data_IF_459461579135
#
_entry.id   IF_459461579135
#
_cell.length_a   1.000
_cell.length_b   1.000
_cell.length_c   1.000
_cell.angle_alpha   90.00
_cell.angle_beta   90.00
_cell.angle_gamma   90.00
#
_symmetry.space_group_name_H-M   'P 1'
#
loop_
_entity.id
_entity.type
_entity.pdbx_description
1 polymer ?
#
# COMPACT_ATOMS: atom_id res chain seq x y z
N UNK A 1 -25.88 2.70 0.40
CA UNK A 1 -25.58 3.57 -0.88
C UNK A 1 -24.14 3.43 -1.25
N UNK A 2 -23.47 2.09 -1.04
CA UNK A 2 -22.02 2.49 -1.28
C UNK A 2 -22.11 0.73 -2.22
N UNK A 3 -22.58 0.79 -3.33
CA UNK A 3 -22.09 -0.52 -4.69
C UNK A 3 -21.51 -0.15 -5.56
N UNK A 4 -20.98 1.67 -5.92
CA UNK A 4 -20.84 1.97 -7.03
C UNK A 4 -19.29 2.57 -7.55
N UNK A 5 -18.37 2.21 -6.13
CA UNK A 5 -17.06 2.64 -6.61
C UNK A 5 -15.77 1.90 -7.11
N UNK A 6 -15.97 0.27 -7.30
CA UNK A 6 -15.23 -1.02 -7.53
C UNK A 6 -15.70 -0.81 -9.53
N UNK A 7 -16.26 -0.19 -9.97
CA UNK A 7 -16.95 -0.11 -11.41
C UNK A 7 -16.00 0.86 -12.27
N UNK A 8 -15.32 1.88 -11.50
CA UNK A 8 -14.39 3.09 -12.34
C UNK A 8 -13.21 2.71 -12.67
N UNK A 9 -12.50 1.57 -12.60
CA UNK A 9 -11.29 0.86 -13.36
C UNK A 9 -11.13 -0.06 -14.28
N UNK A 10 -12.59 -0.59 -14.62
CA UNK A 10 -13.36 -1.41 -15.41
C UNK A 10 -13.36 -0.66 -16.92
N UNK A 11 -13.03 -0.42 -17.70
CA UNK A 11 -13.49 0.36 -18.76
C UNK A 11 -13.09 -0.24 -20.15
N UNK A 12 -12.97 -1.42 -20.50
CA UNK A 12 -13.14 -1.88 -21.72
C UNK A 12 -14.11 -3.60 -21.90
N UNK A 13 -15.77 -3.11 -22.04
CA UNK A 13 -16.00 -4.14 -22.84
C UNK A 13 -15.55 -4.74 -24.22
N UNK A 14 -15.61 -6.02 -23.98
CA UNK A 14 -14.91 -6.37 -25.50
C UNK A 14 -16.38 -7.53 -26.02
N UNK A 15 -16.80 -7.04 -27.30
CA UNK A 15 -17.80 -7.87 -27.93
C UNK A 15 -17.06 -9.11 -28.49
N UNK A 16 -17.80 -10.94 -27.60
CA UNK A 16 -16.63 -11.60 -28.69
C UNK A 16 -17.33 -11.94 -30.14
N UNK A 17 -16.70 -11.94 -31.20
CA UNK A 17 -17.66 -12.43 -32.12
C UNK A 17 -16.87 -14.41 -32.93
N UNK A 18 -17.75 -15.57 -33.18
CA UNK A 18 -17.27 -16.59 -33.13
C UNK A 18 -16.91 -17.07 -34.54
N UNK A 19 -16.56 -17.71 -34.70
CA UNK A 19 -16.50 -18.76 -35.57
C UNK A 19 -15.49 -19.91 -35.42
N UNK A 20 -16.01 -21.18 -35.64
CA UNK A 20 -15.02 -22.35 -35.73
C UNK A 20 -14.28 -22.90 -37.06
N UNK A 21 -13.15 -23.29 -37.11
CA UNK A 21 -13.36 -24.71 -37.24
C UNK A 21 -11.77 -25.48 -37.39
N UNK A 22 -11.49 -26.73 -37.04
CA UNK A 22 -10.62 -27.96 -37.44
C UNK A 22 -9.43 -27.85 -36.08
N UNK A 23 -9.00 -29.04 -35.75
CA UNK A 23 -7.35 -29.46 -35.21
C UNK A 23 -6.64 -30.62 -35.93
N UNK A 24 -5.82 -31.15 -36.09
CA UNK A 24 -4.94 -31.27 -35.36
C UNK A 24 -3.31 -31.00 -34.72
N UNK A 25 -3.34 -29.82 -33.63
CA UNK A 25 -1.73 -30.17 -32.97
C UNK A 25 -2.73 -29.64 -31.54
N UNK A 26 -2.02 -30.08 -30.56
CA UNK A 26 -2.16 -29.62 -29.46
C UNK A 26 -1.86 -28.15 -29.21
N UNK A 27 -3.05 -27.06 -29.12
CA UNK A 27 -2.39 -25.93 -29.34
C UNK A 27 -1.45 -26.07 -28.31
N UNK A 28 -0.48 -24.65 -28.41
CA UNK A 28 -0.12 -23.94 -26.80
C UNK A 28 -1.04 -23.04 -26.39
N UNK A 29 -1.13 -23.89 -25.11
CA UNK A 29 -2.05 -23.67 -23.66
C UNK A 29 -2.79 -22.57 -24.07
N UNK A 30 -3.79 -22.10 -24.17
CA UNK A 30 -4.59 -20.54 -24.73
C UNK A 30 -3.68 -19.57 -23.72
N UNK A 31 -3.50 -18.78 -23.55
CA UNK A 31 -2.62 -17.62 -22.93
C UNK A 31 -4.21 -18.12 -21.66
N UNK A 32 -3.81 -17.77 -20.53
CA UNK A 32 -5.06 -17.63 -19.36
C UNK A 32 -4.44 -16.30 -19.28
N UNK A 33 -6.02 -15.53 -19.91
CA UNK A 33 -6.13 -14.08 -19.76
C UNK A 33 -5.44 -13.66 -18.75
N UNK A 34 -5.05 -12.42 -18.30
CA UNK A 34 -4.81 -12.06 -16.87
C UNK A 34 -6.06 -11.65 -15.94
N UNK A 35 -6.77 -11.62 -16.55
CA UNK A 35 -8.30 -11.46 -15.68
C UNK A 35 -8.38 -13.04 -14.56
N UNK A 36 -8.74 -14.51 -15.90
CA UNK A 36 -8.71 -15.14 -15.33
C UNK A 36 -7.78 -15.97 -14.73
N UNK A 37 -6.32 -15.38 -14.60
CA UNK A 37 -5.48 -15.73 -13.87
C UNK A 37 -5.52 -14.98 -12.60
N UNK A 38 -5.56 -13.60 -12.24
CA UNK A 38 -6.19 -12.92 -11.70
C UNK A 38 -7.10 -14.19 -10.36
N UNK A 39 -8.25 -13.77 -11.14
CA UNK A 39 -9.04 -14.50 -10.16
C UNK A 39 -9.05 -15.88 -9.64
N UNK A 40 -8.32 -16.91 -10.55
CA UNK A 40 -8.34 -18.11 -10.18
C UNK A 40 -6.62 -17.73 -9.07
N UNK A 41 -5.88 -16.90 -9.03
CA UNK A 41 -4.53 -16.84 -8.06
C UNK A 41 -5.82 -16.01 -6.53
N UNK A 42 -6.69 -15.29 -6.62
CA UNK A 42 -7.32 -14.77 -5.64
C UNK A 42 -8.39 -15.86 -5.34
N UNK A 43 -8.52 -16.74 -5.95
CA UNK A 43 -9.79 -17.49 -5.35
C UNK A 43 -8.65 -18.87 -4.53
N UNK A 44 -7.71 -19.19 -5.54
CA UNK A 44 -6.55 -20.56 -4.80
C UNK A 44 -6.31 -19.52 -3.55
N UNK A 45 -5.88 -18.35 -3.30
CA UNK A 45 -5.25 -17.62 -1.77
C UNK A 45 -6.34 -17.67 -0.77
N UNK A 46 -7.78 -17.51 -1.35
CA UNK A 46 -8.29 -17.21 -0.28
C UNK A 46 -8.95 -18.40 0.45
N UNK A 47 -8.92 -19.70 -0.50
CA UNK A 47 -9.00 -20.99 -0.12
C UNK A 47 -7.75 -21.09 0.84
N UNK A 48 -6.28 -20.98 0.37
CA UNK A 48 -5.37 -22.03 1.02
C UNK A 48 -5.16 -20.74 2.61
N UNK A 49 -5.72 -19.68 2.68
CA UNK A 49 -5.30 -18.63 3.95
C UNK A 49 -6.70 -19.34 4.68
N UNK A 50 -7.89 -19.90 4.66
CA UNK A 50 -9.01 -20.30 5.61
C UNK A 50 -8.26 -21.34 6.20
N UNK A 51 -7.69 -22.34 5.77
CA UNK A 51 -7.11 -23.91 5.99
C UNK A 51 -6.05 -23.54 6.77
N UNK A 52 -5.46 -22.40 6.76
CA UNK A 52 -3.63 -22.29 7.56
C UNK A 52 -4.04 -21.59 8.50
N UNK A 53 -3.63 -21.92 9.68
CA UNK A 53 -3.14 -21.41 11.12
C UNK A 53 -1.63 -20.90 11.19
N UNK A 54 -1.14 -20.57 10.02
CA UNK A 54 0.26 -19.63 10.58
C UNK A 54 0.19 -18.55 10.96
N UNK A 55 1.23 -17.50 11.21
CA UNK A 55 0.88 -16.14 10.73
C UNK A 55 0.50 -15.22 9.81
N UNK A 56 1.04 -15.47 9.27
CA UNK A 56 1.20 -15.17 8.02
C UNK A 56 -0.20 -15.51 6.77
N UNK A 57 -0.77 -16.65 6.96
CA UNK A 57 -2.19 -16.77 6.61
C UNK A 57 -3.32 -16.40 7.39
N UNK A 58 -3.28 -16.23 8.57
CA UNK A 58 -4.22 -14.73 9.66
C UNK A 58 -4.04 -13.55 9.47
N UNK A 59 -2.91 -13.13 9.12
CA UNK A 59 -2.30 -11.51 8.56
C UNK A 59 -3.70 -11.55 7.18
N UNK A 60 -3.23 -12.53 6.34
CA UNK A 60 -3.66 -12.25 4.76
C UNK A 60 -5.09 -12.41 5.29
N UNK A 61 -5.85 -13.12 5.86
CA UNK A 61 -7.04 -13.70 5.99
C UNK A 61 -7.96 -12.52 6.83
N UNK A 62 -7.69 -11.80 7.73
CA UNK A 62 -6.89 -10.33 7.83
C UNK A 62 -8.15 -9.58 6.93
N UNK A 63 -7.13 -9.38 6.31
CA UNK A 63 -6.68 -8.09 4.97
C UNK A 63 -8.37 -8.48 4.14
N UNK A 64 -9.10 -9.54 4.05
CA UNK A 64 -10.30 -10.38 3.45
C UNK A 64 -11.66 -10.04 4.46
N UNK A 65 -11.37 -10.16 5.12
CA UNK A 65 -12.03 -10.12 6.39
C UNK A 65 -13.00 -8.30 6.58
N UNK A 66 -11.97 -7.72 5.78
CA UNK A 66 -12.10 -5.84 6.49
C UNK A 66 -13.77 -5.40 6.58
N UNK A 67 -14.61 -5.96 5.62
CA UNK A 67 -16.02 -6.02 6.28
C UNK A 67 -17.35 -6.75 7.59
N UNK A 68 -15.99 -7.43 8.46
CA UNK A 68 -16.42 -7.98 9.11
C UNK A 68 -14.98 -7.47 10.26
N UNK A 69 -15.56 -6.32 11.20
CA UNK A 69 -14.57 -5.87 12.04
C UNK A 69 -14.42 -6.85 13.27
N UNK A 70 -15.10 -7.70 13.18
CA UNK A 70 -14.43 -8.48 14.61
C UNK A 70 -13.78 -9.56 13.74
N UNK A 71 -13.51 -10.51 12.80
CA UNK A 71 -12.95 -11.17 12.26
C UNK A 71 -11.52 -10.61 11.76
N UNK A 72 -11.88 -9.57 11.16
CA UNK A 72 -10.53 -8.33 10.66
C UNK A 72 -9.35 -8.59 12.11
N UNK A 73 -10.27 -7.48 12.71
CA UNK A 73 -9.24 -7.74 14.85
C UNK A 73 -8.68 -8.87 15.15
N UNK A 74 -9.63 -10.08 15.36
CA UNK A 74 -9.36 -11.32 15.84
C UNK A 74 -8.15 -11.86 14.71
N UNK A 75 -8.15 -11.85 13.42
CA UNK A 75 -7.08 -12.59 12.87
C UNK A 75 -5.88 -11.85 12.65
N UNK A 76 -6.07 -10.63 12.77
CA UNK A 76 -4.77 -9.82 13.04
C UNK A 76 -4.47 -10.03 14.61
N UNK A 77 -4.61 -10.15 15.75
CA UNK A 77 -4.40 -10.56 16.82
C UNK A 77 -3.73 -11.67 16.64
N UNK A 78 -4.21 -12.90 16.50
CA UNK A 78 -3.93 -14.28 16.12
C UNK A 78 -2.30 -14.10 15.08
N UNK A 79 -2.30 -13.59 14.13
CA UNK A 79 -1.30 -13.28 13.45
C UNK A 79 0.04 -12.77 14.37
N UNK A 80 -0.29 -11.95 15.19
CA UNK A 80 0.94 -11.27 16.11
C UNK A 80 1.28 -12.06 17.17
N UNK A 81 -0.09 -12.38 17.99
CA UNK A 81 0.58 -13.65 18.31
C UNK A 81 1.74 -14.42 17.96
N UNK A 82 1.47 -15.02 17.00
CA UNK A 82 2.33 -16.22 16.57
C UNK A 82 3.89 -15.54 16.41
N UNK A 83 4.05 -14.63 15.50
CA UNK A 83 5.03 -13.65 15.41
C UNK A 83 4.91 -12.44 15.81
N UNK A 84 5.19 -11.97 17.11
CA UNK A 84 5.55 -11.27 17.80
C UNK A 84 5.99 -10.05 17.29
N UNK A 85 7.17 -10.53 16.44
CA UNK A 85 8.92 -9.79 16.24
C UNK A 85 8.34 -9.33 15.01
N UNK A 86 7.22 -9.60 14.16
CA UNK A 86 6.91 -8.78 12.81
C UNK A 86 6.08 -7.41 13.22
N UNK A 87 7.01 -6.02 12.68
CA UNK A 87 6.28 -5.27 13.01
C UNK A 87 5.08 -4.86 12.12
N UNK A 88 4.80 -5.48 10.67
CA UNK A 88 3.64 -5.24 10.17
C UNK A 88 2.22 -5.89 10.71
N UNK A 89 2.45 -6.68 11.36
CA UNK A 89 1.01 -7.27 11.96
C UNK A 89 1.18 -6.71 13.46
N UNK A 90 2.45 -5.79 14.45
CA UNK A 90 1.83 -5.05 15.47
C UNK A 90 1.01 -3.89 14.90
N UNK A 91 1.89 -3.49 13.66
CA UNK A 91 1.44 -1.86 13.17
C UNK A 91 -0.28 -2.34 12.44
N UNK A 92 -0.64 -3.22 11.55
CA UNK A 92 -1.79 -3.42 11.55
C UNK A 92 -3.22 -3.97 12.36
N UNK A 93 -2.69 -4.40 13.60
CA UNK A 93 -3.67 -4.94 14.74
C UNK A 93 -3.75 -3.05 15.64
N UNK A 94 -2.57 -2.20 15.70
CA UNK A 94 -2.41 -1.24 16.15
C UNK A 94 -3.33 -0.58 15.46
N UNK A 95 -3.55 -0.14 14.21
CA UNK A 95 -4.49 0.27 13.21
C UNK A 95 -5.83 -0.12 13.45
N UNK A 96 -6.16 -1.35 13.53
CA UNK A 96 -7.64 -1.81 13.71
C UNK A 96 -7.91 -1.40 14.88
N UNK A 97 -7.02 -1.39 16.19
CA UNK A 97 -7.23 -0.74 17.50
C UNK A 97 -7.83 0.41 17.13
N UNK A 98 -7.71 1.56 16.88
CA UNK A 98 -8.05 3.01 16.94
C UNK A 98 -9.30 2.72 16.34
N UNK A 99 -10.30 1.82 15.86
CA UNK A 99 -11.56 2.15 15.66
C UNK A 99 -12.08 2.36 17.04
N UNK A 100 -12.52 3.07 17.21
CA UNK A 100 -13.66 3.60 18.42
C UNK A 100 -15.27 2.68 18.18
N UNK A 101 -15.21 1.61 19.23
CA UNK A 101 -16.39 0.67 18.75
C UNK A 101 -17.03 0.45 20.99
N UNK A 102 -18.03 -0.24 20.43
CA UNK A 102 -18.97 -0.28 21.77
C UNK A 102 -19.61 -1.47 21.86
N UNK A 103 -19.51 -2.44 22.23
CA UNK A 103 -18.04 -2.74 23.25
C UNK A 103 -17.13 -2.31 22.36
N UNK A 104 -16.05 -2.34 23.18
CA UNK A 104 -14.41 -2.31 23.13
C UNK A 104 -14.30 -3.75 22.58
N UNK A 105 -13.75 -4.25 21.40
CA UNK A 105 -13.28 -5.53 20.91
C UNK A 105 -12.21 -6.17 22.09
N UNK A 106 -12.49 -7.53 22.32
CA UNK A 106 -11.96 -7.59 23.41
C UNK A 106 -10.03 -7.97 23.21
N UNK A 107 -9.61 -7.99 21.97
CA UNK A 107 -7.86 -7.92 21.47
C UNK A 107 -7.53 -6.68 21.68
N UNK A 108 -8.51 -5.57 21.30
CA UNK A 108 -7.93 -4.14 21.93
C UNK A 108 -8.22 -3.78 23.21
N UNK A 109 -9.36 -4.48 23.88
CA UNK A 109 -9.35 -3.93 25.33
C UNK A 109 -8.47 -4.23 26.31
N UNK A 110 -7.20 -4.93 26.06
CA UNK A 110 -6.40 -5.63 27.01
C UNK A 110 -4.84 -4.96 27.07
N UNK A 111 -4.76 -4.55 25.61
CA UNK A 111 -3.13 -3.55 25.60
C UNK A 111 -3.61 -2.63 24.17
N UNK A 112 -2.42 -2.05 24.89
CA UNK A 112 -2.85 -0.41 23.98
C UNK A 112 -1.16 -0.88 22.82
N UNK A 113 -1.81 -1.38 21.55
CA UNK A 113 -0.90 -1.92 20.88
C UNK A 113 -0.29 -0.59 20.36
N UNK A 114 -1.24 0.07 19.83
CA UNK A 114 -0.16 1.31 19.69
C UNK A 114 0.60 2.24 19.89
N UNK A 115 0.53 2.41 21.71
CA UNK A 115 1.24 2.86 22.49
C UNK A 115 2.90 1.44 23.01
N UNK A 116 2.56 0.61 22.65
CA UNK A 116 3.28 -0.41 22.08
C UNK A 116 4.43 -0.80 20.93
N UNK A 117 3.91 -0.12 19.65
CA UNK A 117 4.00 0.15 18.17
C UNK A 117 5.02 1.11 18.54
N UNK A 118 4.90 2.57 18.91
CA UNK A 118 4.98 3.66 19.44
C UNK A 118 6.93 3.20 20.21
N UNK A 119 6.71 2.25 20.87
CA UNK A 119 7.71 1.97 21.60
C UNK A 119 8.97 1.32 20.84
N UNK A 120 7.81 0.09 20.35
CA UNK A 120 8.90 -0.93 19.59
C UNK A 120 9.56 -0.36 18.08
N UNK A 121 8.88 0.27 17.63
CA UNK A 121 9.15 1.18 16.40
C UNK A 121 9.31 2.98 16.27
N UNK A 122 10.35 3.28 17.60
CA UNK A 122 10.36 4.61 17.79
C UNK A 122 10.90 5.48 16.89
N UNK A 123 11.67 4.99 16.08
CA UNK A 123 12.22 6.17 14.82
C UNK A 123 11.05 5.99 13.60
N UNK A 124 10.06 5.48 13.98
CA UNK A 124 8.96 5.65 12.23
C UNK A 124 8.06 6.57 13.09
N UNK A 125 7.46 7.56 12.18
CA UNK A 125 6.66 8.82 12.65
C UNK A 125 5.36 7.89 12.53
N UNK A 126 4.82 7.10 12.29
CA UNK A 126 3.40 6.50 11.65
C UNK A 126 2.89 6.21 13.15
N UNK A 127 3.76 5.78 14.18
CA UNK A 127 3.00 5.39 15.19
C UNK A 127 2.72 6.89 15.79
N UNK A 128 3.85 7.66 16.21
CA UNK A 128 3.53 9.65 16.61
C UNK A 128 2.32 10.20 16.04
N UNK A 129 2.29 9.92 14.55
CA UNK A 129 1.11 10.57 14.03
C UNK A 129 -0.52 9.95 14.60
N UNK A 130 -0.55 8.59 14.20
CA UNK A 130 -1.57 7.79 15.08
C UNK A 130 -1.62 8.32 16.14
N UNK A 131 -0.75 8.54 17.21
CA UNK A 131 -0.85 8.80 18.45
C UNK A 131 -1.53 10.38 18.51
N UNK A 132 -1.36 11.18 17.86
CA UNK A 132 -1.29 12.41 17.50
C UNK A 132 -3.03 12.10 17.20
N UNK A 133 -3.45 11.40 16.44
CA UNK A 133 -5.25 11.22 16.13
C UNK A 133 -6.00 10.98 17.41
N UNK A 134 -5.21 10.07 17.56
CA UNK A 134 -5.76 9.52 19.40
C UNK A 134 -6.48 10.58 19.89
N UNK A 135 -5.36 11.62 20.64
CA UNK A 135 -4.95 12.57 21.12
C UNK A 135 -6.08 13.84 20.47
N UNK A 136 -6.32 13.84 19.42
CA UNK A 136 -7.27 14.82 18.47
C UNK A 136 -8.57 13.99 18.60
N UNK A 137 -8.89 13.14 18.43
CA UNK A 137 -10.32 12.53 18.72
C UNK A 137 -10.86 12.56 20.12
N UNK A 138 -9.37 12.72 20.57
CA UNK A 138 -10.17 13.01 22.60
C UNK A 138 -9.94 14.54 22.91
N UNK A 139 -10.03 15.60 22.12
CA UNK A 139 -10.22 16.75 21.73
C UNK A 139 -8.73 17.26 22.55
N UNK A 140 -7.40 16.73 23.03
CA UNK A 140 -6.20 16.76 23.79
C UNK A 140 -5.48 17.47 23.15
N UNK A 141 -5.44 18.92 22.18
CA UNK A 141 -4.81 19.71 21.32
C UNK A 141 -3.36 19.53 21.60
N UNK A 142 -3.11 19.54 22.50
CA UNK A 142 -2.06 20.35 23.13
C UNK A 142 -0.94 18.62 23.35
N UNK A 143 -1.25 17.66 23.69
CA UNK A 143 -0.21 16.13 23.09
C UNK A 143 -0.99 15.73 22.12
N UNK A 144 -1.83 16.17 21.25
CA UNK A 144 -1.48 15.87 19.20
C UNK A 144 -0.72 16.90 18.84
N UNK A 145 -0.48 17.76 19.10
CA UNK A 145 0.84 18.70 18.74
C UNK A 145 1.89 17.99 19.13
N UNK A 146 2.26 17.57 20.22
CA UNK A 146 3.42 17.11 20.72
C UNK A 146 3.36 16.34 19.90
N UNK A 147 2.71 15.13 19.59
CA UNK A 147 3.14 14.00 19.17
C UNK A 147 3.20 14.13 17.61
N UNK A 148 2.71 15.00 16.96
CA UNK A 148 3.14 15.55 15.79
C UNK A 148 4.36 16.46 15.90
N UNK A 149 5.08 17.11 16.91
CA UNK A 149 6.34 17.60 17.20
C UNK A 149 7.23 16.48 17.06
N UNK A 150 6.97 15.31 17.60
CA UNK A 150 7.28 14.16 17.51
C UNK A 150 7.77 13.25 16.56
N UNK A 151 6.64 13.02 15.69
CA UNK A 151 6.73 12.44 14.41
C UNK A 151 7.55 13.33 13.39
N UNK A 152 7.11 14.64 13.29
CA UNK A 152 8.47 15.85 12.13
C UNK A 152 10.28 15.29 12.46
N UNK A 153 10.17 14.83 14.00
CA UNK A 153 11.85 14.69 14.69
C UNK A 153 12.33 12.90 13.65
N UNK A 154 11.42 12.17 13.41
CA UNK A 154 11.60 11.29 13.04
C UNK A 154 12.14 10.39 11.84
N UNK A 155 13.63 10.18 11.58
CA UNK A 155 14.20 9.57 10.67
C UNK A 155 13.54 9.07 9.63
N UNK A 156 12.28 7.90 10.02
CA UNK A 156 11.85 7.47 8.74
C UNK A 156 10.31 7.74 9.26
N UNK A 157 9.78 7.48 7.78
CA UNK A 157 8.01 7.33 7.59
C UNK A 157 7.73 5.93 6.80
N UNK A 158 7.41 5.01 7.36
CA UNK A 158 7.47 3.71 6.61
C UNK A 158 5.69 3.15 7.24
N UNK A 159 4.77 2.91 6.21
CA UNK A 159 3.55 2.28 6.11
C UNK A 159 3.36 1.01 6.59
N UNK A 160 4.58 0.26 5.96
CA UNK A 160 4.51 -1.13 5.82
C UNK A 160 4.37 -1.59 4.62
N UNK A 161 4.45 -0.95 3.33
CA UNK A 161 3.48 -1.03 2.11
C UNK A 161 4.77 -2.71 1.30
N UNK A 162 5.88 -2.29 1.61
CA UNK A 162 6.83 -3.27 1.05
C UNK A 162 6.99 -4.14 1.93
N UNK A 163 6.45 -4.38 3.18
CA UNK A 163 6.35 -5.56 4.05
C UNK A 163 5.09 -6.15 3.39
N UNK A 164 3.56 -5.45 3.33
CA UNK A 164 2.61 -5.93 2.71
C UNK A 164 3.23 -6.75 1.55
N UNK A 165 3.32 -6.21 0.64
CA UNK A 165 4.06 -6.81 -0.73
C UNK A 165 4.43 -7.88 -0.83
N UNK A 166 5.73 -8.00 0.30
CA UNK A 166 6.65 -9.13 0.62
C UNK A 166 6.14 -10.34 1.10
N UNK A 167 4.37 -9.88 1.71
CA UNK A 167 3.68 -11.21 2.48
C UNK A 167 2.51 -11.42 1.17
N UNK A 168 2.36 -10.88 0.68
CA UNK A 168 1.45 -11.48 -0.29
C UNK A 168 1.88 -11.89 -1.41
N UNK A 169 3.12 -11.31 -1.70
CA UNK A 169 4.48 -12.29 -3.06
C UNK A 169 4.85 -13.63 -2.50
N UNK A 170 5.37 -13.60 -1.20
CA UNK A 170 5.81 -15.33 -0.38
C UNK A 170 4.55 -16.28 -0.69
N UNK A 171 3.17 -15.71 -0.98
CA UNK A 171 2.15 -16.64 -1.00
C UNK A 171 1.25 -16.72 -2.09
N UNK A 172 1.31 -15.63 -3.56
CA UNK A 172 1.04 -15.76 -4.31
C UNK A 172 2.12 -16.62 -5.23
N UNK A 173 3.61 -16.13 -5.77
CA UNK A 173 4.14 -16.74 -5.94
C UNK A 173 4.72 -18.62 -6.17
N UNK A 174 4.07 -19.11 -4.83
CA UNK A 174 4.46 -20.36 -5.24
C UNK A 174 2.67 -21.16 -5.42
N UNK A 175 1.99 -20.17 -5.78
CA UNK A 175 0.43 -20.58 -6.10
C UNK A 175 0.50 -20.23 -7.97
N UNK A 176 1.65 -19.76 -8.50
CA UNK A 176 1.64 -19.16 -9.56
C UNK A 176 1.70 -20.72 -10.15
N UNK A 177 0.75 -21.03 -11.41
CA UNK A 177 1.46 -21.79 -12.87
C UNK A 177 2.27 -21.32 -13.49
N UNK A 178 3.01 -22.34 -14.34
CA UNK A 178 3.80 -21.99 -15.57
C UNK A 178 2.62 -20.95 -16.27
N UNK A 179 3.70 -19.77 -16.56
CA UNK A 179 3.35 -18.44 -17.20
C UNK A 179 2.23 -17.52 -16.41
N UNK A 180 2.10 -17.70 -15.02
CA UNK A 180 1.48 -17.25 -14.34
C UNK A 180 1.98 -15.79 -13.16
N UNK A 181 3.16 -16.26 -13.45
CA UNK A 181 4.16 -16.17 -12.29
C UNK A 181 4.10 -14.32 -12.60
N UNK A 182 3.94 -13.28 -13.81
CA UNK A 182 4.05 -11.93 -13.65
C UNK A 182 2.17 -11.74 -13.24
N UNK A 183 1.22 -11.98 -13.36
CA UNK A 183 0.01 -11.61 -12.70
C UNK A 183 0.20 -12.23 -11.93
N UNK A 184 1.15 -13.16 -10.67
CA UNK A 184 1.04 -13.41 -9.13
C UNK A 184 1.83 -12.08 -8.61
N UNK A 185 2.60 -11.51 -8.94
CA UNK A 185 3.70 -10.15 -9.07
C UNK A 185 2.75 -8.85 -9.02
N UNK A 186 1.56 -8.95 -10.20
CA UNK A 186 0.89 -7.79 -10.24
C UNK A 186 -0.07 -7.74 -9.11
N UNK A 187 -0.95 -9.32 -9.16
CA UNK A 187 -2.08 -9.27 -8.32
C UNK A 187 -1.28 -8.82 -6.49
N UNK A 188 0.07 -9.13 -5.96
CA UNK A 188 0.71 -8.92 -4.71
C UNK A 188 0.77 -7.11 -4.42
N UNK A 189 1.59 -6.73 -5.57
CA UNK A 189 1.27 -5.30 -5.29
C UNK A 189 -0.24 -4.64 -5.79
N UNK A 190 -1.16 -5.15 -6.19
CA UNK A 190 -2.66 -4.96 -6.29
C UNK A 190 -2.77 -4.76 -4.90
N UNK A 191 -2.79 -5.87 -4.00
CA UNK A 191 -3.38 -6.15 -2.56
C UNK A 191 -2.34 -5.21 -1.36
N UNK A 192 -1.15 -4.96 -1.96
CA UNK A 192 -0.43 -4.06 -1.25
C UNK A 192 -0.76 -2.45 -1.29
N UNK A 193 -1.30 -2.22 -2.14
CA UNK A 193 -2.16 -1.40 -2.73
C UNK A 193 -3.48 -1.04 -1.32
N UNK A 194 -3.91 -1.98 -1.19
CA UNK A 194 -5.18 -1.98 0.08
C UNK A 194 -4.83 -1.09 1.35
N UNK A 195 -3.41 -0.89 1.23
CA UNK A 195 -2.64 -0.44 2.79
C UNK A 195 -2.49 -0.73 4.18
N UNK A 196 -1.91 -1.04 4.72
CA UNK A 196 -1.84 -2.08 5.65
C UNK A 196 -2.27 -1.20 7.00
N UNK A 197 -1.90 -0.10 7.25
CA UNK A 197 -2.09 1.22 8.01
C UNK A 197 -2.56 2.40 7.29
N UNK A 198 -3.26 2.80 7.26
CA UNK A 198 -4.47 3.53 6.60
C UNK A 198 -3.86 5.04 7.22
N UNK A 199 -3.02 6.18 6.76
CA UNK A 199 -2.51 6.82 7.54
C UNK A 199 -3.08 8.52 6.74
N UNK A 200 -3.45 8.01 5.54
CA UNK A 200 -3.89 9.44 4.24
C UNK A 200 -5.16 10.22 5.30
N UNK A 201 -6.02 9.64 6.01
CA UNK A 201 -6.55 10.36 7.21
C UNK A 201 -6.55 10.78 8.28
N UNK A 202 -5.96 10.38 8.81
CA UNK A 202 -4.86 10.71 10.40
C UNK A 202 -4.27 11.97 10.14
N UNK A 203 -3.45 12.13 9.17
CA UNK A 203 -2.40 13.01 8.82
C UNK A 203 -3.19 14.04 8.38
N UNK A 204 -4.00 13.94 7.53
CA UNK A 204 -4.91 15.19 6.78
C UNK A 204 -5.78 15.76 8.12
N UNK A 205 -6.37 15.01 8.78
CA UNK A 205 -6.93 15.74 9.89
C UNK A 205 -6.16 16.36 11.09
N UNK A 206 -4.98 15.83 11.46
CA UNK A 206 -3.90 16.41 12.45
C UNK A 206 -3.39 17.78 11.94
N UNK A 207 -3.14 17.10 10.20
CA UNK A 207 -2.54 18.93 9.75
C UNK A 207 -3.70 19.27 9.10
N UNK A 208 -4.63 19.23 9.55
CA UNK A 208 -5.51 20.49 9.07
C UNK A 208 -5.40 21.84 8.68
N UNK A 209 -6.01 22.78 7.49
CA UNK A 209 -4.98 24.01 7.12
C UNK A 209 -5.66 24.56 8.32
N UNK A 210 -6.51 24.85 8.52
CA UNK A 210 -7.34 25.93 9.46
C UNK A 210 -6.88 25.59 10.98
N UNK A 211 -6.38 24.74 10.98
CA UNK A 211 -5.49 24.24 12.59
C UNK A 211 -4.23 24.87 12.43
N UNK A 212 -3.29 24.79 11.31
CA UNK A 212 -2.01 25.12 10.77
C UNK A 212 -2.23 26.74 11.13
N UNK A 213 -3.26 27.54 10.13
CA UNK A 213 -3.23 28.62 9.88
C UNK A 213 -3.60 29.42 11.75
N UNK A 214 -3.49 28.73 12.48
CA UNK A 214 -4.07 28.93 14.30
C UNK A 214 -2.82 28.88 14.82
N UNK A 215 -1.64 27.72 14.50
CA UNK A 215 -0.56 27.48 15.52
C UNK A 215 0.70 26.99 14.53
N UNK A 216 1.25 27.99 14.59
CA UNK A 216 2.30 28.04 13.81
C UNK A 216 3.55 27.05 14.30
N UNK A 217 3.54 26.81 15.61
CA UNK A 217 4.65 25.63 15.91
C UNK A 217 3.73 24.11 15.33
N UNK A 218 2.42 23.73 15.24
CA UNK A 218 1.84 22.89 14.30
C UNK A 218 2.22 22.70 12.90
N UNK A 219 2.20 24.24 12.23
CA UNK A 219 2.64 24.55 10.92
C UNK A 219 3.92 23.74 10.63
N UNK A 220 4.67 24.08 11.05
CA UNK A 220 6.12 23.84 11.03
C UNK A 220 6.36 22.40 11.44
N UNK A 221 5.35 21.81 12.36
CA UNK A 221 6.00 20.68 12.52
C UNK A 221 5.05 19.34 11.00
N UNK A 222 3.83 20.33 10.66
CA UNK A 222 3.18 19.30 10.02
C UNK A 222 4.08 19.55 8.46
N UNK A 223 4.92 20.48 8.48
CA UNK A 223 5.72 20.82 7.07
C UNK A 223 6.90 20.05 7.07
N UNK A 224 7.52 19.46 8.42
CA UNK A 224 8.69 19.08 8.60
C UNK A 224 8.21 17.08 8.72
N UNK A 225 6.89 16.69 8.89
CA UNK A 225 6.43 15.59 8.35
C UNK A 225 6.40 15.82 6.79
N UNK A 226 5.69 16.37 6.18
CA UNK A 226 5.68 16.77 5.04
C UNK A 226 6.69 16.34 4.05
N UNK A 227 7.48 17.00 4.38
CA UNK A 227 8.89 16.64 3.77
C UNK A 227 9.48 15.50 3.89
N UNK A 228 9.72 14.81 5.17
CA UNK A 228 10.05 13.05 4.95
C UNK A 228 8.93 12.60 4.23
N UNK A 229 7.96 12.65 4.51
CA UNK A 229 6.81 11.79 3.40
C UNK A 229 7.46 11.71 2.36
N UNK A 230 7.74 12.95 1.54
CA UNK A 230 8.22 13.31 0.10
C UNK A 230 9.28 12.63 -0.21
N UNK A 231 10.44 12.54 0.65
CA UNK A 231 11.62 12.61 0.44
C UNK A 231 12.05 10.57 0.53
N UNK A 232 11.19 9.98 1.73
CA UNK A 232 11.60 9.07 2.58
C UNK A 232 9.93 7.98 2.44
N UNK A 233 9.09 8.36 1.96
CA UNK A 233 8.45 7.56 2.10
C UNK A 233 8.13 6.45 1.35
N UNK A 234 7.42 5.01 2.29
CA UNK A 234 7.36 3.71 1.44
C UNK A 234 6.92 3.61 0.08
N UNK A 235 6.18 4.47 0.02
CA UNK A 235 4.94 4.42 -1.33
C UNK A 235 4.59 5.78 -1.93
N UNK A 236 4.61 5.59 -3.20
CA UNK A 236 4.05 7.00 -3.96
C UNK A 236 3.17 7.74 -3.04
N UNK A 237 1.98 6.74 -2.80
CA UNK A 237 0.90 7.77 -2.10
C UNK A 237 1.27 8.45 -0.83
N UNK A 238 2.03 8.20 -0.13
CA UNK A 238 2.75 8.45 1.33
C UNK A 238 3.71 10.08 0.35
N UNK A 239 4.35 9.73 -0.13
CA UNK A 239 5.39 11.00 -1.28
C UNK A 239 4.51 11.92 -1.35
N UNK A 240 3.76 11.48 -2.67
CA UNK A 240 2.70 12.70 -3.11
C UNK A 240 2.20 13.19 -1.67
N UNK A 241 1.63 12.36 -0.87
CA UNK A 241 0.71 13.32 0.18
C UNK A 241 1.38 14.10 1.37
N UNK A 242 2.99 13.71 0.96
CA UNK A 242 4.06 14.66 1.87
C UNK A 242 4.12 15.88 1.01
N UNK A 243 4.42 15.89 -0.31
CA UNK A 243 4.57 16.73 -1.33
C UNK A 243 3.58 18.17 -1.10
N UNK A 244 2.39 17.35 -1.34
CA UNK A 244 1.25 18.51 -0.86
C UNK A 244 0.87 18.97 0.88
N UNK A 245 1.38 17.97 1.73
CA UNK A 245 1.60 18.42 3.26
C UNK A 245 2.40 19.75 3.08
N UNK A 246 3.57 19.57 2.68
CA UNK A 246 4.84 20.24 2.68
C UNK A 246 4.11 21.67 1.75
N UNK A 247 3.63 21.41 0.78
CA UNK A 247 3.19 22.76 0.20
C UNK A 247 2.16 23.78 1.18
N UNK A 248 1.64 23.17 1.59
CA UNK A 248 0.37 23.23 2.82
C UNK A 248 0.47 24.14 3.65
N UNK A 249 2.23 23.57 4.38
CA UNK A 249 2.48 23.94 5.42
C UNK A 249 3.52 25.03 5.46
N UNK A 250 3.84 25.58 3.76
CA UNK A 250 4.37 26.79 3.84
C UNK A 250 3.84 27.58 3.91
N UNK A 251 4.46 29.38 4.58
CA UNK A 251 3.73 30.67 4.55
C UNK A 251 3.37 31.14 3.21
N UNK A 252 1.81 32.03 3.15
CA UNK A 252 1.43 32.15 2.03
C UNK A 252 2.38 32.81 1.36
N UNK A 253 3.46 33.91 1.58
CA UNK A 253 4.60 34.01 1.06
C UNK A 253 5.67 33.36 0.09
N UNK A 254 5.67 31.80 0.69
CA UNK A 254 7.05 31.08 0.41
C UNK A 254 6.41 30.19 -0.88
N UNK A 255 5.16 30.01 -0.52
CA UNK A 255 4.30 28.98 -1.59
C UNK A 255 4.57 28.81 -2.96
N UNK A 256 4.06 30.21 -3.52
CA UNK A 256 3.93 30.53 -4.79
C UNK A 256 5.41 30.14 -5.87
N UNK A 257 6.24 30.31 -5.38
CA UNK A 257 7.78 29.48 -5.88
C UNK A 257 8.12 28.18 -5.76
N UNK A 258 7.61 27.66 -4.26
CA UNK A 258 8.04 26.23 -4.24
C UNK A 258 7.29 25.05 -4.89
N UNK A 259 6.05 25.25 -4.68
CA UNK A 259 4.85 24.97 -5.43
C UNK A 259 5.60 24.47 -7.17
N UNK A 260 5.97 25.33 -7.46
CA UNK A 260 6.65 25.11 -8.96
C UNK A 260 7.87 24.14 -8.97
N UNK A 261 8.98 23.64 -8.58
CA UNK A 261 9.85 23.02 -8.64
C UNK A 261 9.32 21.64 -8.22
N UNK A 262 9.61 21.15 -7.00
CA UNK A 262 9.74 19.72 -6.59
C UNK A 262 8.18 18.60 -6.82
N UNK A 263 6.95 19.12 -6.61
CA UNK A 263 5.86 18.39 -7.13
C UNK A 263 5.82 17.88 -8.24
N UNK A 264 6.53 18.47 -9.89
CA UNK A 264 6.26 18.01 -10.96
C UNK A 264 7.12 16.87 -11.28
N UNK A 265 8.27 16.46 -10.82
CA UNK A 265 9.30 15.14 -10.82
C UNK A 265 8.68 13.86 -10.66
N UNK A 266 7.97 14.14 -8.72
CA UNK A 266 7.55 12.84 -8.26
C UNK A 266 6.04 12.62 -8.82
N UNK A 267 5.30 13.57 -9.64
CA UNK A 267 4.01 13.42 -10.27
C UNK A 267 4.69 12.81 -11.71
N UNK A 268 5.42 13.06 -12.53
CA UNK A 268 5.73 12.50 -13.40
C UNK A 268 6.60 11.28 -12.94
N UNK A 269 7.38 10.61 -12.29
CA UNK A 269 7.71 9.71 -12.16
C UNK A 269 6.81 8.42 -11.83
N UNK A 270 5.58 9.49 -10.72
CA UNK A 270 4.63 8.64 -10.58
C UNK A 270 3.46 7.75 -11.98
N UNK A 271 3.41 8.97 -12.88
CA UNK A 271 2.90 8.93 -14.08
C UNK A 271 3.96 8.09 -15.10
N UNK A 272 4.27 7.96 -15.37
CA UNK A 272 5.82 6.87 -15.92
C UNK A 272 5.72 5.46 -15.47
N UNK A 273 5.40 5.68 -14.08
CA UNK A 273 5.34 4.55 -13.28
C UNK A 273 3.66 3.70 -13.57
N UNK A 274 3.08 4.52 -13.72
CA UNK A 274 1.70 4.09 -14.57
C UNK A 274 1.82 3.73 -15.82
N UNK A 275 2.47 4.23 -16.63
CA UNK A 275 2.49 3.93 -17.95
C UNK A 275 3.30 2.49 -17.99
N UNK A 276 4.43 2.04 -17.08
CA UNK A 276 5.05 1.11 -17.10
C UNK A 276 4.17 0.00 -16.67
N UNK A 277 3.44 0.18 -15.79
CA UNK A 277 2.20 -0.71 -15.46
C UNK A 277 1.44 -1.36 -16.50
N UNK A 278 0.98 -0.21 -17.00
CA UNK A 278 0.03 -0.50 -17.81
C UNK A 278 0.55 -1.44 -19.02
N UNK A 279 1.87 -1.01 -19.56
CA UNK A 279 2.58 -1.81 -20.54
C UNK A 279 2.67 -3.33 -20.42
N UNK A 280 3.51 -3.44 -18.90
CA UNK A 280 3.67 -4.56 -18.46
C UNK A 280 2.66 -5.55 -18.26
N UNK A 281 1.39 -4.95 -18.13
CA UNK A 281 -0.70 -6.13 -18.21
C UNK A 281 -0.40 -5.83 -19.79
N UNK A 282 0.04 -5.21 -20.60
CA UNK A 282 -0.40 -5.56 -22.11
C UNK A 282 0.64 -6.50 -22.61
N UNK A 283 1.82 -6.29 -22.13
CA UNK A 283 2.90 -7.59 -22.51
C UNK A 283 2.39 -8.75 -21.71
N UNK A 284 1.74 -9.18 -20.76
CA UNK A 284 1.36 -10.28 -20.29
C UNK A 284 0.39 -10.95 -20.96
N UNK A 285 -0.75 -10.03 -21.62
CA UNK A 285 -1.74 -10.37 -22.64
C UNK A 285 -0.98 -10.70 -23.96
N UNK A 286 0.01 -10.49 -24.03
CA UNK A 286 0.47 -10.73 -25.89
C UNK A 286 0.35 -12.00 -25.95
N UNK A 287 0.35 -12.02 -27.66
CA UNK A 287 0.07 -13.06 -28.28
C UNK A 287 1.99 -13.68 -28.09
N UNK A 288 2.48 -12.86 -28.51
CA UNK A 288 3.71 -13.16 -28.46
C UNK A 288 4.48 -13.53 -27.35
N UNK A 289 5.11 -14.79 -27.09
CA UNK A 289 6.11 -15.42 -26.11
C UNK A 289 7.40 -14.64 -25.76
N UNK A 290 7.84 -13.91 -26.54
CA UNK A 290 8.82 -12.78 -25.91
C UNK A 290 8.54 -11.83 -25.31
N UNK A 291 7.10 -11.30 -25.92
CA UNK A 291 6.92 -10.11 -24.97
C UNK A 291 6.04 -10.58 -23.54
N UNK A 292 5.62 -11.33 -23.68
CA UNK A 292 4.97 -11.82 -22.41
C UNK A 292 6.49 -12.58 -21.07
N UNK A 293 7.57 -12.88 -22.00
CA UNK A 293 8.50 -13.25 -21.32
C UNK A 293 9.18 -12.47 -20.38
N UNK A 294 9.60 -10.91 -21.55
CA UNK A 294 9.85 -9.89 -20.77
C UNK A 294 9.04 -9.05 -19.76
N UNK A 295 7.61 -9.06 -19.96
CA UNK A 295 6.83 -8.76 -19.12
C UNK A 295 6.76 -9.39 -18.02
N UNK A 296 6.98 -10.83 -17.57
CA UNK A 296 6.66 -11.46 -16.51
C UNK A 296 8.22 -11.22 -15.51
N UNK A 297 8.97 -10.91 -16.54
CA UNK A 297 10.40 -10.42 -15.65
C UNK A 297 10.33 -8.87 -15.18
N UNK A 298 10.05 -8.41 -15.76
CA UNK A 298 9.20 -6.66 -15.40
C UNK A 298 8.19 -7.10 -14.36
N UNK A 299 7.53 -7.49 -14.57
CA UNK A 299 6.35 -7.65 -13.25
C UNK A 299 7.27 -8.06 -12.11
N UNK A 300 7.98 -8.97 -11.86
CA UNK A 300 8.61 -10.07 -10.74
C UNK A 300 10.03 -9.09 -9.87
N UNK A 301 10.75 -8.40 -11.18
CA UNK A 301 11.76 -7.57 -11.01
C UNK A 301 11.09 -6.06 -10.15
N UNK A 302 10.02 -5.93 -10.26
CA UNK A 302 9.10 -4.64 -9.99
C UNK A 302 8.98 -4.94 -8.55
N UNK A 303 8.38 -6.10 -8.22
CA UNK A 303 8.28 -6.94 -6.97
C UNK A 303 9.53 -6.97 -5.74
N UNK A 304 10.19 -7.68 -6.27
CA UNK A 304 11.47 -8.10 -6.02
C UNK A 304 12.65 -6.55 -5.10
N UNK A 305 12.29 -5.76 -6.18
CA UNK A 305 13.17 -4.49 -5.96
C UNK A 305 12.39 -3.95 -4.52
N UNK A 306 11.14 -3.80 -5.41
CA UNK A 306 10.29 -2.90 -4.37
C UNK A 306 10.05 -3.07 -2.98
N UNK A 307 10.38 -4.51 -2.38
CA UNK A 307 10.31 -5.28 -1.05
C UNK A 307 11.78 -4.91 -0.62
N UNK A 308 12.51 -4.78 -1.60
CA UNK A 308 13.94 -4.45 -0.76
C UNK A 308 14.04 -3.02 -0.71
N UNK A 309 13.65 -2.37 -1.39
CA UNK A 309 13.96 -0.65 -1.36
C UNK A 309 12.19 -0.03 -0.65
N UNK A 310 11.79 0.82 -1.72
CA UNK A 310 10.25 1.52 -1.69
C UNK A 310 9.63 1.51 -3.03
N UNK A 311 8.29 1.38 -3.04
CA UNK A 311 7.70 1.55 -4.93
C UNK A 311 8.40 2.53 -5.28
N UNK A 312 8.56 3.71 -5.32
CA UNK A 312 9.54 4.89 -5.90
C UNK A 312 10.93 4.40 -6.28
N UNK A 313 11.57 3.89 -5.98
CA UNK A 313 13.08 3.43 -6.14
C UNK A 313 13.23 2.00 -6.69
N UNK A 314 12.03 1.36 -6.56
CA UNK A 314 11.77 0.27 -7.17
C UNK A 314 11.32 0.49 -8.91
N UNK A 315 10.56 1.43 -9.00
CA UNK A 315 10.26 1.89 -10.38
C UNK A 315 11.11 2.69 -10.90
N UNK A 316 11.76 3.54 -10.22
CA UNK A 316 12.94 4.30 -10.96
C UNK A 316 14.23 3.35 -12.09
N UNK A 317 14.51 2.50 -11.09
CA UNK A 317 15.22 1.59 -11.34
C UNK A 317 15.27 1.00 -12.55
N UNK A 318 13.63 0.78 -12.53
CA UNK A 318 12.97 -0.59 -14.00
C UNK A 318 13.09 0.77 -15.38
N UNK A 319 12.77 1.68 -14.96
CA UNK A 319 12.47 2.40 -16.30
C UNK A 319 13.69 2.94 -16.76
N UNK A 320 15.23 2.92 -15.77
CA UNK A 320 15.96 2.88 -16.14
C UNK A 320 16.84 2.23 -16.76
N UNK A 321 16.51 0.59 -16.43
CA UNK A 321 17.03 -0.40 -17.06
C UNK A 321 16.06 -0.49 -18.47
N UNK A 322 14.82 -0.13 -18.61
CA UNK A 322 14.09 -0.32 -19.88
C UNK A 322 14.94 0.32 -20.89
N UNK A 323 15.12 2.03 -20.29
CA UNK A 323 16.07 2.82 -21.33
C UNK A 323 17.29 2.27 -21.85
N UNK A 324 17.96 1.42 -21.53
CA UNK A 324 19.02 0.64 -21.23
C UNK A 324 19.18 -0.55 -22.76
N UNK A 325 17.63 -1.09 -22.10
CA UNK A 325 17.73 -2.09 -23.73
C UNK A 325 16.97 -1.75 -24.73
N UNK A 326 16.55 -0.32 -25.22
CA UNK A 326 16.16 0.21 -26.02
C UNK A 326 17.16 0.79 -26.90
#
# INVERSE_FOLDING_TARGET
MTDRFLAALFGCTFVAASAAQSLPESPPRAPIGIESGVERLDAVLRDSVLVRDDARARFIAAQFARTDPEAHVRDLAAAFAREPREMLYLASLASACMERTLPVRPECATTDYLSQWSFRDGDNAVPWLLLAERARRRNDLATMAAHVNKAAQQPRYDEYWSHMLAAYWKELEPLARPGERGTAAMLARLYAGSKPVAMDSPILAVCAAGRMAADEALRVSCGGVGKMMAQRGSSFLARVLGAGLTERSMSASVRGPVARDADPLLRQLQVRCGDLDAQVSRGLESADAKERGQATEFAVALVVDAIATDEATACSRLLERRARTK
#
